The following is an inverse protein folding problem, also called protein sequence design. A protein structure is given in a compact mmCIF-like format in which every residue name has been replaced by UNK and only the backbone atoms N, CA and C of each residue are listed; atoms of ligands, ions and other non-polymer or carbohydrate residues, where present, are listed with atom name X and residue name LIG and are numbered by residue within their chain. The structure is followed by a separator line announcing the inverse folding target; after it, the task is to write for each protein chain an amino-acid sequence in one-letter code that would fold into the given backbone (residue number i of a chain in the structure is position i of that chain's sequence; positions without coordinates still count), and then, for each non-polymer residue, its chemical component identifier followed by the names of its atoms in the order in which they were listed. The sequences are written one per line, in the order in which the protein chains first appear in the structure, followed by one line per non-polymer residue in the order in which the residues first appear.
data_IF_340302176592
#
_entry.id   IF_340302176592
#
_cell.length_a   1.000
_cell.length_b   1.000
_cell.length_c   1.000
_cell.angle_alpha   90.00
_cell.angle_beta   90.00
_cell.angle_gamma   90.00
#
_symmetry.space_group_name_H-M   'P 1'
#
loop_
_entity.id
_entity.type
_entity.pdbx_description
1 polymer ?
#
# COMPACT_ATOMS: atom_id res chain seq x y z
N UNK A 1 6.62 -33.17 1.23
CA UNK A 1 8.40 -32.51 1.50
C UNK A 1 8.33 -31.05 0.48
N UNK A 2 7.80 -29.72 1.33
CA UNK A 2 7.81 -29.02 2.71
C UNK A 2 6.48 -28.73 2.65
N UNK A 3 6.28 -28.34 3.81
CA UNK A 3 4.95 -27.75 4.30
C UNK A 3 4.39 -26.42 4.24
N UNK A 4 2.71 -26.11 4.32
CA UNK A 4 2.50 -24.68 4.65
C UNK A 4 2.61 -24.18 3.29
N UNK A 5 1.15 -23.91 2.93
CA UNK A 5 0.77 -22.76 2.70
C UNK A 5 0.67 -21.71 3.23
N UNK A 6 1.83 -20.83 3.04
CA UNK A 6 1.96 -19.35 3.46
C UNK A 6 0.78 -18.59 3.53
N UNK A 7 0.32 -18.79 4.69
CA UNK A 7 -1.23 -18.09 4.40
C UNK A 7 -1.52 -16.83 4.13
N UNK A 8 -1.87 -16.89 2.68
CA UNK A 8 -2.17 -15.25 2.55
C UNK A 8 -2.57 -14.56 2.82
N UNK A 9 -1.92 -13.42 4.15
CA UNK A 9 -2.76 -11.92 4.98
C UNK A 9 -2.44 -11.18 4.00
N UNK A 10 -3.01 -11.15 2.59
CA UNK A 10 -3.83 -10.53 2.08
C UNK A 10 -4.80 -9.86 2.34
N UNK A 11 -4.67 -9.36 3.35
CA UNK A 11 -5.60 -8.62 4.34
C UNK A 11 -6.13 -7.29 2.71
N UNK A 12 -7.69 -7.68 2.13
CA UNK A 12 -8.04 -7.55 0.93
C UNK A 12 -8.03 -5.92 1.32
N UNK A 13 -7.50 -5.75 0.33
CA UNK A 13 -7.25 -3.78 0.59
C UNK A 13 -8.66 -2.82 -0.05
N UNK A 14 -10.05 -3.61 -0.09
CA UNK A 14 -11.47 -3.64 -0.31
C UNK A 14 -12.58 -3.15 0.35
N UNK A 15 -12.12 -2.87 1.68
CA UNK A 15 -13.01 -2.41 2.69
C UNK A 15 -12.40 -1.66 3.75
N UNK A 16 -11.65 -1.05 4.02
CA UNK A 16 -11.36 -0.24 4.79
C UNK A 16 -11.03 1.32 4.78
N UNK A 17 -12.18 2.20 4.20
CA UNK A 17 -12.82 3.46 3.99
C UNK A 17 -13.36 3.65 5.00
N UNK A 18 -13.76 3.08 6.23
CA UNK A 18 -14.94 2.54 7.01
C UNK A 18 -14.51 1.97 8.88
N UNK A 19 -13.76 2.66 9.24
CA UNK A 19 -12.97 3.02 10.68
C UNK A 19 -11.82 3.24 11.25
N UNK A 20 -12.14 4.53 11.26
CA UNK A 20 -11.18 5.46 12.01
C UNK A 20 -11.61 5.25 13.34
N UNK A 21 -11.87 4.12 13.76
CA UNK A 21 -12.30 3.83 15.35
C UNK A 21 -11.78 2.35 15.61
N UNK A 22 -10.50 2.75 15.97
CA UNK A 22 -9.91 1.94 17.56
C UNK A 22 -8.44 2.02 17.15
N UNK A 23 -7.94 2.39 18.03
CA UNK A 23 -6.73 3.15 18.29
C UNK A 23 -6.03 4.11 17.16
N UNK A 24 -5.47 5.06 18.04
CA UNK A 24 -4.86 6.23 17.65
C UNK A 24 -3.14 5.82 17.61
N UNK A 25 -2.88 4.75 17.93
CA UNK A 25 -1.55 4.09 17.53
C UNK A 25 -1.33 3.46 16.49
N UNK A 26 -0.85 3.52 15.52
CA UNK A 26 -0.17 1.92 14.38
C UNK A 26 0.65 1.45 14.71
N UNK A 27 1.10 0.18 15.00
CA UNK A 27 2.39 -0.13 15.22
C UNK A 27 2.26 -0.97 13.76
N UNK A 28 3.73 -0.94 13.27
CA UNK A 28 4.08 -1.10 12.18
C UNK A 28 5.85 -1.55 12.48
N UNK A 29 6.30 -2.42 11.36
CA UNK A 29 8.07 -2.11 11.33
C UNK A 29 8.51 -1.22 9.89
N UNK A 30 7.35 -0.99 8.89
CA UNK A 30 8.34 0.21 8.06
C UNK A 30 7.16 0.73 8.01
N UNK A 31 7.20 2.24 7.90
CA UNK A 31 5.63 3.01 7.53
C UNK A 31 6.53 3.81 6.01
N UNK A 32 6.03 4.05 5.10
CA UNK A 32 6.34 4.39 3.64
C UNK A 32 5.49 5.76 3.50
N UNK A 33 6.02 6.73 3.41
CA UNK A 33 4.98 8.18 3.36
C UNK A 33 5.28 8.22 1.66
N UNK A 34 3.92 8.38 1.23
CA UNK A 34 3.54 8.44 -0.62
C UNK A 34 3.23 7.56 -0.87
N UNK A 35 2.73 7.25 -1.42
CA UNK A 35 2.45 6.37 -2.84
C UNK A 35 2.56 6.20 -4.09
N UNK A 36 3.70 7.04 -4.59
CA UNK A 36 4.50 7.32 -5.51
C UNK A 36 4.93 5.79 -6.38
N UNK A 37 5.53 5.87 -7.70
CA UNK A 37 6.37 5.05 -7.90
C UNK A 37 7.14 4.05 -7.18
N UNK A 38 8.02 4.92 -6.30
CA UNK A 38 8.67 4.64 -5.53
C UNK A 38 8.40 4.27 -4.26
N UNK A 39 7.26 4.85 -3.49
CA UNK A 39 6.66 4.60 -2.37
C UNK A 39 5.98 3.34 -2.33
N UNK A 40 4.96 3.22 -3.33
CA UNK A 40 4.53 1.98 -3.44
C UNK A 40 5.53 0.83 -3.58
N UNK A 41 6.35 0.89 -4.52
CA UNK A 41 7.68 -0.01 -4.69
C UNK A 41 8.06 -0.65 -3.48
N UNK A 42 8.38 -0.02 -2.72
CA UNK A 42 9.08 0.09 -1.52
C UNK A 42 8.26 -0.54 -0.20
N UNK A 43 7.21 -0.08 -0.44
CA UNK A 43 5.84 -1.13 0.30
C UNK A 43 5.89 -2.50 0.04
N UNK A 44 5.80 -3.05 -0.70
CA UNK A 44 5.55 -3.98 -1.89
C UNK A 44 6.61 -4.89 -1.55
N UNK A 45 7.74 -4.57 -1.65
CA UNK A 45 8.85 -5.15 -1.30
C UNK A 45 9.21 -5.51 0.09
N UNK A 46 8.79 -4.70 1.41
CA UNK A 46 8.68 -4.97 2.46
C UNK A 46 7.68 -5.83 2.71
N UNK A 47 6.54 -5.69 2.22
CA UNK A 47 4.89 -6.57 2.25
C UNK A 47 6.02 -8.28 1.50
N UNK A 48 6.59 -8.42 0.42
CA UNK A 48 7.27 -9.67 0.37
C UNK A 48 8.23 -9.82 0.96
N UNK A 49 8.81 -9.23 1.79
CA UNK A 49 9.59 -9.72 3.32
C UNK A 49 8.97 -9.82 4.37
N UNK A 50 8.15 -9.66 4.43
CA UNK A 50 7.08 -10.26 5.62
C UNK A 50 7.16 -9.38 6.65
N UNK A 51 7.01 -8.19 6.63
CA UNK A 51 7.57 -7.15 7.39
C UNK A 51 5.94 -6.68 7.09
N UNK A 52 5.24 -6.10 8.62
CA UNK A 52 4.50 -5.00 8.52
C UNK A 52 4.33 -3.85 8.20
N UNK A 53 3.96 -3.45 7.11
CA UNK A 53 3.86 -2.06 6.14
C UNK A 53 2.69 -1.33 6.24
N UNK A 54 2.65 0.02 6.62
CA UNK A 54 1.90 0.80 6.20
C UNK A 54 2.37 1.67 5.28
N UNK A 55 1.01 2.09 4.03
CA UNK A 55 1.48 3.23 3.60
C UNK A 55 0.61 4.27 3.96
N UNK A 56 1.07 5.70 4.19
CA UNK A 56 0.65 6.59 4.20
C UNK A 56 0.28 7.34 2.95
N UNK A 57 -0.58 8.05 2.17
CA UNK A 57 -1.13 8.86 0.73
C UNK A 57 -2.10 9.70 1.33
N UNK A 58 -2.22 10.82 0.77
CA UNK A 58 -3.42 11.91 1.24
C UNK A 58 -4.20 11.74 0.41
N UNK A 59 -4.04 11.36 -1.02
CA UNK A 59 -4.94 10.56 -2.07
C UNK A 59 -5.64 9.31 -1.75
N UNK A 60 -6.79 9.09 -2.24
CA UNK A 60 -7.18 7.71 -2.75
C UNK A 60 -6.60 7.00 -3.85
N UNK A 61 -5.68 7.28 -4.60
CA UNK A 61 -4.79 6.60 -6.00
C UNK A 61 -3.46 6.34 -5.66
N UNK A 62 -3.06 5.35 -5.54
CA UNK A 62 -2.01 4.97 -5.67
C UNK A 62 -1.17 5.20 -6.88
N UNK A 63 0.24 5.35 -7.13
CA UNK A 63 1.02 5.96 -8.26
C UNK A 63 1.49 6.95 -7.98
N UNK A 64 0.48 8.15 -7.17
CA UNK A 64 1.63 9.37 -7.23
C UNK A 64 1.38 10.41 -8.54
N UNK A 65 2.54 11.11 -8.63
CA UNK A 65 2.37 12.03 -9.95
C UNK A 65 2.89 11.14 -11.29
N UNK A 66 3.69 10.32 -10.89
CA UNK A 66 3.92 9.32 -12.48
C UNK A 66 3.10 8.95 -12.78
N UNK A 67 2.13 8.13 -12.29
CA UNK A 67 0.94 7.43 -13.29
C UNK A 67 -0.10 8.76 -12.84
N UNK A 68 -0.51 9.75 -11.58
CA UNK A 68 -1.84 10.10 -11.82
C UNK A 68 -1.92 11.47 -13.04
N UNK A 69 -0.44 12.00 -13.11
CA UNK A 69 -0.48 13.57 -13.65
C UNK A 69 0.64 13.51 -14.37
N UNK A 70 1.37 12.66 -14.86
CA UNK A 70 3.27 12.47 -15.28
C UNK A 70 3.09 11.40 -16.10
N UNK A 71 3.95 10.73 -15.86
CA UNK A 71 5.03 10.10 -17.13
C UNK A 71 4.02 8.87 -17.78
N UNK A 72 3.13 8.35 -17.05
CA UNK A 72 2.19 7.48 -17.41
C UNK A 72 0.80 8.23 -17.92
N UNK A 73 0.18 8.50 -18.62
CA UNK A 73 -1.03 9.11 -18.78
C UNK A 73 -1.94 8.25 -18.55
N UNK A 74 -3.03 8.39 -17.90
CA UNK A 74 -3.97 7.86 -17.28
C UNK A 74 -5.31 7.77 -18.79
N UNK A 75 -6.24 6.63 -19.05
CA UNK A 75 -6.91 7.29 -20.05
C UNK A 75 -8.12 7.81 -20.11
N UNK A 76 -8.32 8.40 -18.72
CA UNK A 76 -9.19 9.90 -18.77
C UNK A 76 -8.97 11.15 -18.38
N UNK A 77 -7.49 11.43 -18.54
CA UNK A 77 -7.27 12.99 -18.83
C UNK A 77 -6.91 13.41 -19.86
N UNK A 78 -7.74 13.55 -21.48
CA UNK A 78 -8.00 13.90 -22.33
C UNK A 78 -9.30 13.65 -22.51
#
# INVERSE_FOLDING_TARGET
MDNGRHKKNVRPAGDKYIEVMMSTEIKTQVVVLGAGPAGYSAAFRCADLGLETVIVERYNTLGGVCLNVGCIPQPDIF
#
